data_IF_216449855205
#
_entry.id   IF_216449855205
#
_cell.length_a   1.000
_cell.length_b   1.000
_cell.length_c   1.000
_cell.angle_alpha   90.00
_cell.angle_beta   90.00
_cell.angle_gamma   90.00
#
_symmetry.space_group_name_H-M   'P 1'
#
loop_
_entity.id
_entity.type
_entity.pdbx_description
1 polymer ?
#
# COMPACT_ATOMS: atom_id res chain seq x y z
N UNK A 1 19.50 21.76 31.36
CA UNK A 1 19.23 20.41 30.81
C UNK A 1 17.93 20.02 31.42
N UNK A 2 17.05 19.91 30.38
CA UNK A 2 15.10 19.61 31.02
C UNK A 2 15.87 18.07 31.45
N UNK A 3 15.02 17.79 33.09
CA UNK A 3 15.59 16.36 33.77
C UNK A 3 14.41 15.29 32.87
N UNK A 4 15.21 14.36 32.14
CA UNK A 4 14.14 13.28 31.74
C UNK A 4 13.60 12.54 32.60
N UNK A 5 13.63 12.59 34.38
CA UNK A 5 12.85 11.94 35.28
C UNK A 5 11.54 11.83 35.01
N UNK A 6 11.16 10.52 34.91
CA UNK A 6 9.65 10.14 34.62
C UNK A 6 8.98 9.55 33.54
N UNK A 7 9.97 10.37 32.42
CA UNK A 7 9.58 9.71 31.20
C UNK A 7 10.19 8.23 30.36
N UNK A 8 9.00 7.06 30.38
CA UNK A 8 9.18 5.93 30.01
C UNK A 8 10.06 6.09 28.36
N UNK A 9 10.85 5.90 28.35
CA UNK A 9 10.96 5.25 26.37
C UNK A 9 10.13 4.83 25.78
N UNK A 10 10.02 5.60 24.34
CA UNK A 10 8.90 4.62 23.78
C UNK A 10 9.41 3.51 22.96
N UNK A 11 8.88 2.57 23.35
CA UNK A 11 9.65 0.89 22.73
C UNK A 11 8.67 0.84 21.72
N UNK A 12 9.58 -0.29 21.31
CA UNK A 12 8.49 -1.14 20.17
C UNK A 12 7.11 -1.85 20.64
N UNK A 13 7.97 -2.07 21.90
CA UNK A 13 6.85 -3.18 22.55
C UNK A 13 5.86 -2.04 23.17
N UNK A 14 5.86 -0.58 24.17
CA UNK A 14 4.94 0.08 24.42
C UNK A 14 4.37 0.07 23.60
N UNK A 15 4.34 0.56 21.95
CA UNK A 15 4.05 0.59 20.60
C UNK A 15 3.03 -0.55 20.43
N UNK A 16 3.95 -1.72 20.05
CA UNK A 16 2.79 -2.96 20.20
C UNK A 16 1.59 -3.53 20.89
N UNK A 17 2.26 -3.18 22.37
CA UNK A 17 1.09 -3.21 23.14
C UNK A 17 -0.46 -2.63 23.19
N UNK A 18 -0.12 -1.26 22.27
CA UNK A 18 -1.60 -0.73 22.10
C UNK A 18 -2.36 -1.62 21.14
N UNK A 19 -2.04 -2.30 20.26
CA UNK A 19 -2.34 -3.42 19.35
C UNK A 19 -2.65 -4.68 20.02
N UNK A 20 -2.69 -5.27 21.02
CA UNK A 20 -2.91 -6.39 21.97
C UNK A 20 -4.52 -6.31 22.09
N UNK A 21 -5.00 -4.91 22.27
CA UNK A 21 -6.72 -4.48 22.46
C UNK A 21 -7.44 -4.91 21.02
N UNK A 22 -7.12 -5.21 19.89
CA UNK A 22 -7.19 -5.32 18.68
C UNK A 22 -6.80 -6.54 17.94
N UNK A 23 -7.36 -7.38 18.29
CA UNK A 23 -6.68 -9.03 17.79
C UNK A 23 -7.67 -9.14 16.80
N UNK A 24 -6.79 -9.86 16.11
CA UNK A 24 -6.71 -9.89 14.59
C UNK A 24 -7.08 -11.60 14.44
N UNK A 25 -8.38 -11.98 13.99
CA UNK A 25 -8.48 -13.42 13.58
C UNK A 25 -7.01 -14.03 12.59
N UNK A 26 -6.79 -15.20 13.63
CA UNK A 26 -5.84 -16.13 12.56
C UNK A 26 -7.18 -16.49 10.77
N UNK A 27 -5.63 -16.27 9.76
CA UNK A 27 -6.20 -16.77 8.71
C UNK A 27 -6.74 -17.84 8.86
N UNK A 28 -7.72 -18.32 7.72
CA UNK A 28 -8.65 -20.21 7.68
C UNK A 28 -6.91 -20.89 7.09
N UNK A 29 -7.30 -22.25 7.65
CA UNK A 29 -6.39 -22.92 7.34
C UNK A 29 -6.09 -23.67 5.82
N UNK A 30 -7.52 -23.14 5.20
CA UNK A 30 -8.10 -23.23 4.35
C UNK A 30 -7.30 -22.50 3.06
N UNK A 31 -6.63 -21.49 3.43
CA UNK A 31 -6.02 -20.50 2.80
C UNK A 31 -4.43 -20.90 2.50
N UNK A 32 -3.86 -21.78 3.07
CA UNK A 32 -2.69 -22.12 2.41
C UNK A 32 -2.73 -23.22 1.67
N UNK A 33 -4.09 -24.36 1.95
CA UNK A 33 -4.47 -24.96 0.89
C UNK A 33 -4.90 -25.32 -0.22
N UNK A 34 -5.79 -23.77 -0.51
CA UNK A 34 -6.19 -23.29 -1.73
C UNK A 34 -5.35 -22.60 -2.66
N UNK A 35 -4.12 -21.84 -2.09
CA UNK A 35 -2.80 -21.51 -2.20
C UNK A 35 -1.80 -22.18 -3.27
N UNK A 36 -1.78 -23.82 -2.50
CA UNK A 36 -1.59 -24.70 -2.91
C UNK A 36 -1.58 -25.52 -4.44
N UNK A 37 -3.17 -25.74 -4.32
CA UNK A 37 -4.07 -26.18 -5.22
C UNK A 37 -4.13 -25.23 -6.45
N UNK A 38 -4.00 -23.96 -6.13
CA UNK A 38 -4.34 -22.63 -7.70
C UNK A 38 -2.98 -23.19 -8.37
N UNK A 39 -1.30 -22.93 -7.32
CA UNK A 39 0.08 -22.89 -7.55
C UNK A 39 0.18 -24.46 -8.74
N UNK A 40 -0.76 -25.84 -7.81
CA UNK A 40 -0.52 -27.07 -8.74
C UNK A 40 -1.06 -26.35 -10.28
N UNK A 41 -2.40 -26.24 -10.14
CA UNK A 41 -2.95 -26.10 -11.60
C UNK A 41 -2.26 -24.88 -12.35
N UNK A 42 -1.64 -24.01 -11.84
CA UNK A 42 -0.84 -22.80 -13.09
C UNK A 42 0.36 -23.69 -13.40
N UNK A 43 0.73 -24.26 -12.56
CA UNK A 43 2.02 -25.19 -12.75
C UNK A 43 1.73 -26.16 -14.42
N UNK A 44 0.87 -26.60 -14.08
CA UNK A 44 0.16 -27.69 -15.03
C UNK A 44 -0.04 -27.05 -16.05
N UNK A 45 -0.65 -26.22 -16.24
CA UNK A 45 -1.08 -24.93 -17.60
C UNK A 45 0.16 -24.82 -18.11
N UNK A 46 1.32 -24.51 -17.51
CA UNK A 46 2.20 -23.89 -17.91
C UNK A 46 3.55 -24.78 -19.20
N UNK A 47 3.34 -25.99 -18.04
CA UNK A 47 3.73 -27.30 -18.59
C UNK A 47 3.07 -27.57 -20.12
N UNK A 48 2.08 -27.13 -20.53
CA UNK A 48 1.00 -27.23 -21.56
C UNK A 48 1.51 -26.31 -22.36
N UNK A 49 1.31 -25.14 -21.81
CA UNK A 49 1.59 -23.90 -22.95
C UNK A 49 2.69 -23.00 -22.35
N UNK A 50 4.03 -22.54 -22.66
CA UNK A 50 4.37 -22.05 -21.90
C UNK A 50 4.19 -20.23 -21.66
N UNK A 51 4.69 -19.95 -20.84
CA UNK A 51 4.30 -18.11 -21.01
C UNK A 51 4.88 -17.39 -21.91
N UNK A 52 4.13 -16.22 -22.59
CA UNK A 52 5.07 -15.06 -22.80
C UNK A 52 6.05 -14.10 -21.88
N UNK A 53 6.67 -13.34 -22.59
CA UNK A 53 7.32 -12.65 -22.02
C UNK A 53 6.72 -11.87 -20.79
N UNK A 54 5.32 -11.19 -21.18
CA UNK A 54 4.36 -10.49 -20.12
C UNK A 54 3.92 -11.82 -19.01
N UNK A 55 3.56 -12.80 -19.16
CA UNK A 55 3.07 -13.70 -18.23
C UNK A 55 4.24 -14.20 -17.20
N UNK A 56 5.66 -14.20 -18.30
CA UNK A 56 6.64 -14.41 -17.29
C UNK A 56 7.16 -13.43 -16.15
N UNK A 57 6.92 -12.26 -16.89
CA UNK A 57 7.02 -10.87 -15.71
C UNK A 57 5.88 -11.08 -14.26
N UNK A 58 4.18 -11.54 -14.42
CA UNK A 58 3.55 -11.71 -13.47
C UNK A 58 3.94 -13.01 -13.10
N UNK A 59 4.29 -13.97 -13.54
CA UNK A 59 4.82 -15.36 -12.54
C UNK A 59 5.72 -14.89 -12.07
N UNK A 60 6.79 -13.89 -12.22
CA UNK A 60 7.69 -13.60 -11.65
C UNK A 60 7.53 -12.66 -9.85
N UNK A 61 6.35 -12.13 -10.62
CA UNK A 61 5.86 -11.04 -9.32
C UNK A 61 5.17 -12.10 -8.87
N UNK A 62 4.23 -12.47 -9.26
CA UNK A 62 3.43 -13.83 -8.29
C UNK A 62 4.09 -14.76 -7.20
N UNK A 63 5.21 -14.81 -7.35
CA UNK A 63 6.33 -15.78 -6.75
C UNK A 63 7.30 -14.48 -5.85
N UNK A 64 7.39 -13.14 -5.85
CA UNK A 64 8.13 -12.31 -4.62
C UNK A 64 7.60 -12.73 -3.63
N UNK A 65 8.47 -12.42 -2.55
CA UNK A 65 8.25 -12.09 -1.27
C UNK A 65 7.32 -11.14 -0.92
N UNK A 66 6.72 -11.06 0.18
CA UNK A 66 5.78 -10.16 0.40
C UNK A 66 6.46 -9.46 1.13
N UNK A 67 6.11 -7.98 0.68
CA UNK A 67 7.07 -6.63 1.40
C UNK A 67 6.81 -6.70 2.70
N UNK A 68 8.06 -6.34 3.68
CA UNK A 68 7.81 -6.59 4.92
C UNK A 68 7.07 -5.27 5.41
N UNK A 69 7.33 -3.64 4.61
CA UNK A 69 7.13 -2.67 4.97
C UNK A 69 5.65 -2.57 4.61
N UNK A 70 5.26 -1.81 5.98
CA UNK A 70 3.68 -2.11 5.29
C UNK A 70 3.34 -1.32 4.25
N UNK A 71 3.66 0.11 4.17
CA UNK A 71 3.32 0.96 2.59
C UNK A 71 3.23 0.32 1.72
N UNK A 72 4.82 -0.36 1.69
CA UNK A 72 5.54 -0.91 -0.04
C UNK A 72 3.71 -1.95 0.05
N UNK A 73 3.72 -3.08 1.05
CA UNK A 73 2.87 -4.03 0.92
C UNK A 73 1.39 -2.99 0.50
N UNK A 74 0.70 -2.43 1.35
CA UNK A 74 -0.47 -1.97 0.52
C UNK A 74 -0.24 -1.10 -0.82
N UNK A 75 0.45 -0.68 -1.11
CA UNK A 75 0.79 -0.31 -2.59
C UNK A 75 0.97 -1.53 -3.12
N UNK A 76 1.75 -2.40 -3.00
CA UNK A 76 1.60 -3.92 -3.66
C UNK A 76 0.30 -4.44 -4.05
N UNK A 77 -0.35 -4.39 -2.75
CA UNK A 77 -2.09 -4.63 -2.90
C UNK A 77 -2.63 -4.44 -3.81
N UNK A 78 -2.42 -2.80 -3.71
CA UNK A 78 -3.57 -2.24 -4.59
C UNK A 78 -3.29 -2.53 -6.33
N UNK A 79 -1.84 -2.70 -6.20
CA UNK A 79 -1.26 -2.67 -7.95
C UNK A 79 -2.07 -4.72 -8.09
N UNK A 80 -1.93 -5.50 -7.06
CA UNK A 80 -2.33 -6.78 -7.40
C UNK A 80 -3.41 -6.61 -7.94
N UNK A 81 -4.47 -6.54 -6.79
CA UNK A 81 -5.40 -5.94 -7.19
C UNK A 81 -6.39 -5.30 -8.40
N UNK A 82 -5.46 -4.39 -8.92
CA UNK A 82 -6.26 -3.75 -10.05
C UNK A 82 -6.15 -4.52 -11.32
N UNK A 83 -4.74 -5.28 -11.18
CA UNK A 83 -4.26 -6.18 -12.29
C UNK A 83 -4.77 -7.32 -12.65
N UNK A 84 -5.47 -8.15 -11.34
CA UNK A 84 -6.44 -8.82 -11.18
C UNK A 84 -8.07 -8.50 -11.46
N UNK A 85 -8.16 -7.31 -11.22
CA UNK A 85 -9.80 -6.97 -12.54
C UNK A 85 -9.43 -7.03 -13.61
N UNK A 86 -8.23 -6.12 -13.91
CA UNK A 86 -7.85 -6.28 -15.57
C UNK A 86 -7.79 -7.52 -15.93
N UNK A 87 -7.34 -8.44 -15.80
CA UNK A 87 -7.46 -10.02 -16.25
C UNK A 87 -8.55 -10.52 -15.95
N UNK A 88 -9.73 -10.32 -14.91
CA UNK A 88 -10.58 -10.64 -14.89
C UNK A 88 -11.61 -10.31 -16.04
N UNK A 89 -11.50 -9.30 -16.28
CA UNK A 89 -12.50 -8.89 -17.86
C UNK A 89 -12.50 -9.72 -18.65
N UNK A 90 -13.77 -9.59 -19.44
CA UNK A 90 -13.29 -10.59 -20.64
C UNK A 90 -12.83 -9.92 -21.69
N UNK A 91 -13.17 -8.52 -21.29
CA UNK A 91 -11.98 -7.55 -22.61
C UNK A 91 -10.70 -8.25 -22.79
N UNK A 92 -9.66 -8.49 -21.52
CA UNK A 92 -8.71 -9.15 -21.83
C UNK A 92 -8.26 -10.60 -21.55
N UNK A 93 -8.94 -11.24 -21.72
CA UNK A 93 -9.23 -12.91 -21.31
C UNK A 93 -8.29 -13.56 -22.41
N UNK A 94 -7.44 -14.59 -22.27
CA UNK A 94 -6.91 -15.13 -23.17
C UNK A 94 -7.60 -15.60 -24.32
N UNK A 95 -6.59 -15.34 -25.68
CA UNK A 95 -7.59 -16.19 -27.09
C UNK A 95 -8.44 -17.31 -26.49
N UNK A 96 -7.62 -18.42 -25.92
CA UNK A 96 -7.76 -19.89 -25.83
C UNK A 96 -8.82 -20.00 -24.88
N UNK A 97 -9.54 -18.98 -23.98
CA UNK A 97 -10.29 -18.89 -22.79
C UNK A 97 -11.64 -18.65 -23.64
N UNK A 98 -10.92 -17.46 -24.36
CA UNK A 98 -12.54 -17.11 -25.28
C UNK A 98 -12.80 -17.62 -26.10
N UNK A 99 -11.97 -18.53 -26.96
CA UNK A 99 -12.16 -19.68 -27.89
C UNK A 99 -13.21 -20.84 -27.04
N UNK A 100 -12.85 -21.18 -26.10
CA UNK A 100 -13.68 -22.28 -25.24
C UNK A 100 -15.24 -21.49 -25.44
N UNK A 101 -14.96 -20.62 -24.68
CA UNK A 101 -16.47 -19.65 -24.20
C UNK A 101 -17.38 -19.97 -25.81
N UNK A 102 -17.05 -20.09 -27.38
CA UNK A 102 -17.85 -19.97 -28.27
C UNK A 102 -18.91 -21.02 -28.12
N UNK A 103 -18.43 -22.10 -27.98
CA UNK A 103 -18.91 -23.61 -27.58
C UNK A 103 -19.87 -23.11 -26.61
N UNK A 104 -21.82 -23.20 -26.65
CA UNK A 104 -22.55 -22.84 -25.41
C UNK A 104 -23.06 -23.50 -24.64
N UNK A 105 -21.41 -24.48 -23.82
CA UNK A 105 -21.33 -25.29 -22.96
C UNK A 105 -22.01 -24.87 -21.71
N UNK A 106 -22.71 -25.05 -20.68
CA UNK A 106 -22.87 -24.88 -19.61
C UNK A 106 -22.28 -24.60 -18.31
N UNK A 107 -21.22 -25.35 -18.50
CA UNK A 107 -20.22 -25.10 -17.43
C UNK A 107 -19.10 -23.73 -17.95
N UNK A 108 -18.90 -23.39 -19.42
CA UNK A 108 -18.65 -21.80 -19.83
C UNK A 108 -18.99 -20.59 -19.35
N UNK A 109 -20.61 -21.04 -19.10
CA UNK A 109 -21.36 -20.01 -18.49
C UNK A 109 -21.48 -19.65 -17.03
N UNK A 110 -20.87 -20.93 -16.40
CA UNK A 110 -20.62 -21.26 -14.77
C UNK A 110 -19.15 -20.55 -14.55
N UNK A 111 -18.51 -21.04 -15.16
CA UNK A 111 -16.97 -20.35 -14.96
C UNK A 111 -16.72 -18.95 -14.83
N UNK A 112 -17.55 -18.03 -16.13
CA UNK A 112 -17.41 -16.69 -16.67
C UNK A 112 -18.19 -16.01 -15.07
N UNK A 113 -19.65 -16.67 -14.81
CA UNK A 113 -20.28 -16.23 -13.69
C UNK A 113 -19.27 -16.22 -12.37
N UNK A 114 -18.28 -16.96 -12.01
CA UNK A 114 -17.61 -17.38 -10.81
C UNK A 114 -16.42 -16.63 -10.91
N UNK A 115 -16.02 -16.08 -12.21
CA UNK A 115 -14.93 -15.02 -12.68
C UNK A 115 -15.81 -13.55 -12.09
N UNK A 116 -17.12 -13.42 -12.64
CA UNK A 116 -17.72 -12.22 -12.09
C UNK A 116 -17.66 -11.70 -10.56
N UNK A 117 -18.22 -12.72 -10.39
CA UNK A 117 -18.07 -12.36 -8.51
C UNK A 117 -16.94 -12.14 -7.95
N UNK A 118 -15.98 -12.86 -8.32
CA UNK A 118 -14.53 -12.81 -8.19
C UNK A 118 -13.97 -11.26 -8.37
N UNK A 119 -14.27 -10.64 -9.71
CA UNK A 119 -14.38 -9.46 -9.94
C UNK A 119 -15.02 -8.28 -9.24
N UNK A 120 -16.08 -8.44 -8.81
CA UNK A 120 -16.96 -7.61 -8.13
C UNK A 120 -16.24 -7.92 -6.53
N UNK A 121 -15.90 -9.15 -6.07
CA UNK A 121 -15.05 -8.91 -4.72
C UNK A 121 -13.79 -7.80 -4.27
N UNK A 122 -13.03 -8.39 -5.39
CA UNK A 122 -11.49 -7.14 -5.82
C UNK A 122 -11.98 -6.03 -5.85
N UNK A 123 -13.00 -5.40 -6.78
CA UNK A 123 -13.65 -4.37 -7.37
C UNK A 123 -13.76 -3.41 -5.70
N UNK A 124 -14.54 -4.09 -5.22
CA UNK A 124 -15.57 -3.86 -3.59
C UNK A 124 -14.17 -3.89 -2.18
N UNK A 125 -12.85 -4.56 -2.83
CA UNK A 125 -12.06 -4.83 -1.42
C UNK A 125 -11.06 -3.29 -1.87
N UNK A 126 -10.85 -3.16 -3.07
CA UNK A 126 -9.96 -2.18 -3.71
C UNK A 126 -10.54 -1.12 -3.44
N UNK A 127 -11.92 -0.49 -3.42
CA UNK A 127 -12.21 0.73 -3.15
C UNK A 127 -12.66 0.89 -1.72
N UNK A 128 -13.08 0.26 -1.02
CA UNK A 128 -12.44 -0.19 0.60
C UNK A 128 -10.85 0.23 0.79
N UNK A 129 -10.15 -0.50 0.51
CA UNK A 129 -8.50 -0.15 1.05
C UNK A 129 -8.79 1.55 0.48
N UNK A 130 -8.78 1.84 -0.79
CA UNK A 130 -8.64 3.72 -1.48
C UNK A 130 -9.75 4.33 -0.77
N UNK A 131 -10.43 3.99 -0.08
CA UNK A 131 -11.56 5.07 0.70
C UNK A 131 -10.62 4.76 2.41
N UNK A 132 -10.65 3.98 2.83
CA UNK A 132 -9.63 3.27 4.19
C UNK A 132 -8.32 4.60 4.20
N UNK A 133 -7.10 4.49 3.13
CA UNK A 133 -6.05 5.24 2.72
C UNK A 133 -6.64 6.78 2.83
N UNK A 134 -7.59 6.99 2.32
CA UNK A 134 -7.84 8.71 2.19
C UNK A 134 -8.29 9.19 3.42
N UNK A 135 -8.79 8.34 4.05
CA UNK A 135 -9.58 8.93 5.12
C UNK A 135 -8.38 9.00 6.38
N UNK A 136 -7.72 7.67 6.29
CA UNK A 136 -6.80 7.99 7.22
C UNK A 136 -5.88 9.10 6.94
N UNK A 137 -5.51 9.29 5.89
CA UNK A 137 -4.31 10.32 5.28
C UNK A 137 -5.22 12.00 6.24
N UNK A 138 -6.42 12.27 5.77
CA UNK A 138 -6.91 13.24 6.08
C UNK A 138 -7.10 13.52 7.59
N UNK A 139 -7.62 12.02 8.10
CA UNK A 139 -7.66 12.13 9.74
C UNK A 139 -5.83 12.21 10.67
N UNK A 140 -4.72 12.52 9.71
CA UNK A 140 -3.44 12.24 10.00
C UNK A 140 -3.48 13.91 10.09
N UNK A 141 -3.41 14.13 8.89
CA UNK A 141 -3.33 15.66 8.44
C UNK A 141 -4.14 16.56 9.79
N UNK A 142 -5.01 16.42 9.74
CA UNK A 142 -6.12 16.81 10.95
C UNK A 142 -5.90 16.46 12.02
N UNK A 143 -5.18 16.11 12.71
CA UNK A 143 -4.21 15.48 14.00
C UNK A 143 -3.05 16.75 13.90
N UNK A 144 -2.66 16.39 12.87
CA UNK A 144 -1.29 17.56 13.26
C UNK A 144 -1.85 18.97 12.97
N UNK A 145 -2.70 19.22 12.15
CA UNK A 145 -3.28 20.63 12.31
C UNK A 145 -3.88 21.11 13.48
N UNK A 146 -4.17 20.26 14.73
CA UNK A 146 -4.61 20.81 16.39
C UNK A 146 -3.34 21.03 17.09
N UNK A 147 -2.21 21.12 16.65
CA UNK A 147 -1.05 21.46 16.95
C UNK A 147 -0.55 22.47 16.48
N UNK A 148 -0.87 22.80 15.22
CA UNK A 148 -0.60 24.29 14.84
C UNK A 148 -1.17 25.76 15.21
N UNK A 149 -0.41 26.77 15.09
CA UNK A 149 -1.10 27.67 15.12
C UNK A 149 -2.21 28.49 13.75
N UNK A 150 -3.61 28.48 14.16
CA UNK A 150 -4.33 28.68 13.54
C UNK A 150 -4.00 30.20 12.88
N UNK A 151 -3.36 30.79 12.22
CA UNK A 151 -3.19 32.07 12.11
C UNK A 151 -2.36 31.34 10.04
N UNK A 152 -2.05 32.46 9.36
CA UNK A 152 -1.61 32.40 7.49
C UNK A 152 -0.94 31.11 7.81
N UNK A 153 -0.13 30.60 8.28
CA UNK A 153 0.55 30.15 8.35
C UNK A 153 0.17 28.20 8.30
N UNK A 154 -1.04 28.24 8.89
CA UNK A 154 -1.63 26.73 8.81
C UNK A 154 -2.55 26.81 7.79
N UNK A 155 -3.06 28.31 6.92
CA UNK A 155 -3.79 28.21 5.76
C UNK A 155 -3.01 27.75 4.53
N UNK A 156 -1.52 28.92 4.78
CA UNK A 156 -0.14 28.26 3.76
C UNK A 156 0.07 26.75 3.43
N UNK A 157 0.09 26.08 5.09
CA UNK A 157 0.66 24.66 4.66
C UNK A 157 -0.44 23.78 4.27
N UNK A 158 -1.62 24.20 4.02
CA UNK A 158 -3.31 23.34 3.12
C UNK A 158 -2.92 23.82 1.84
N UNK A 159 -2.57 25.06 1.11
CA UNK A 159 -2.59 25.59 -0.03
C UNK A 159 -1.27 24.68 -0.61
N UNK A 160 -0.10 24.35 -0.27
CA UNK A 160 0.63 23.77 -0.49
C UNK A 160 0.62 22.50 -0.69
N UNK A 161 0.22 21.94 0.64
CA UNK A 161 -0.41 20.30 0.60
C UNK A 161 -1.32 20.01 -0.88
N UNK A 162 -2.51 21.08 -0.99
CA UNK A 162 -3.40 20.59 -2.05
C UNK A 162 -2.96 20.54 -3.60
N UNK A 163 -1.87 21.75 -3.55
CA UNK A 163 -0.63 21.88 -5.01
C UNK A 163 -0.13 20.85 -5.00
N UNK A 164 0.46 20.39 -4.12
CA UNK A 164 1.35 19.04 -4.17
C UNK A 164 0.50 17.98 -4.72
N UNK A 165 -0.59 17.88 -3.68
CA UNK A 165 -1.06 16.26 -4.03
C UNK A 165 -2.11 16.82 -5.79
N UNK A 166 -2.27 18.09 -6.05
CA UNK A 166 -2.95 18.49 -7.29
C UNK A 166 -2.03 17.75 -8.18
N UNK A 167 -0.67 18.15 -8.19
CA UNK A 167 0.41 18.13 -9.32
C UNK A 167 0.77 17.06 -9.05
N UNK A 168 0.91 16.18 -8.67
CA UNK A 168 1.34 14.57 -8.24
C UNK A 168 -0.16 13.83 -9.31
N UNK A 169 -1.12 14.02 -8.89
CA UNK A 169 -2.15 13.34 -9.40
C UNK A 169 -2.18 13.90 -11.43
N UNK A 170 -2.17 15.04 -11.38
CA UNK A 170 -2.02 15.43 -12.96
C UNK A 170 -1.06 14.70 -13.27
N UNK A 171 0.31 14.33 -13.08
CA UNK A 171 1.25 13.38 -13.50
C UNK A 171 0.65 12.13 -13.14
N UNK A 172 0.10 11.67 -12.50
CA UNK A 172 -0.67 10.04 -12.90
C UNK A 172 -1.15 10.08 -14.12
N UNK A 173 -1.97 10.99 -14.12
CA UNK A 173 -3.25 10.87 -14.98
C UNK A 173 -3.00 11.32 -16.40
N UNK A 174 -1.94 12.14 -16.37
CA UNK A 174 -1.29 12.17 -17.82
C UNK A 174 -0.70 10.86 -18.32
N UNK A 175 0.49 9.95 -17.00
CA UNK A 175 0.79 8.48 -17.45
C UNK A 175 -0.19 8.07 -17.87
N UNK A 176 -1.47 7.78 -17.10
CA UNK A 176 -2.64 6.46 -17.34
C UNK A 176 -2.93 7.17 -18.63
N UNK A 177 -3.25 8.44 -19.16
CA UNK A 177 -3.81 9.44 -20.85
C UNK A 177 -3.17 8.87 -21.64
N UNK A 178 -1.77 8.42 -21.37
CA UNK A 178 -0.25 8.07 -22.35
C UNK A 178 -0.51 6.73 -22.70
N UNK A 179 -1.44 6.10 -22.09
CA UNK A 179 -1.32 4.39 -22.18
C UNK A 179 -0.51 3.85 -21.09
N UNK A 180 0.18 4.10 -20.45
CA UNK A 180 0.88 3.39 -19.51
C UNK A 180 0.14 2.51 -18.91
N UNK A 181 1.58 1.27 -18.23
CA UNK A 181 0.91 0.19 -18.34
C UNK A 181 0.42 0.47 -16.33
N UNK A 182 -0.35 -0.71 -15.73
CA UNK A 182 -1.02 -0.33 -14.46
C UNK A 182 0.71 -0.40 -13.23
N UNK A 183 1.26 -0.85 -13.95
CA UNK A 183 2.62 -1.53 -13.25
C UNK A 183 3.93 0.07 -13.30
N UNK A 184 3.49 0.56 -14.35
CA UNK A 184 4.01 2.32 -14.78
C UNK A 184 3.49 2.96 -13.64
N UNK A 185 2.21 3.32 -13.46
CA UNK A 185 1.51 4.03 -13.11
C UNK A 185 1.65 3.62 -11.06
N UNK A 186 1.92 2.67 -10.83
CA UNK A 186 2.05 1.72 -9.49
C UNK A 186 3.79 2.37 -8.84
N UNK A 187 4.47 2.14 -10.10
CA UNK A 187 6.31 2.73 -10.14
C UNK A 187 5.74 4.01 -9.57
N UNK A 188 5.50 4.71 -10.62
CA UNK A 188 5.52 6.18 -10.48
C UNK A 188 5.25 6.39 -9.04
N UNK A 189 4.08 6.40 -8.53
CA UNK A 189 3.05 6.70 -7.19
C UNK A 189 4.22 6.25 -6.03
N UNK A 190 5.05 4.97 -6.40
CA UNK A 190 6.20 4.86 -5.10
C UNK A 190 6.99 5.53 -4.99
N UNK A 191 7.58 5.97 -6.37
CA UNK A 191 8.63 7.00 -6.59
C UNK A 191 8.36 8.15 -6.05
N UNK A 192 6.99 8.48 -6.48
CA UNK A 192 6.81 10.03 -5.42
C UNK A 192 6.74 10.08 -4.08
N UNK A 193 6.63 8.65 -3.33
CA UNK A 193 6.41 8.36 -1.85
C UNK A 193 7.51 8.61 -1.35
N UNK A 194 8.81 7.52 -2.21
CA UNK A 194 10.12 7.26 -1.73
C UNK A 194 10.94 8.54 -1.99
N UNK A 195 10.21 10.01 -3.06
CA UNK A 195 11.01 10.90 -2.61
C UNK A 195 10.78 12.27 -2.12
N UNK A 196 9.29 12.04 -1.53
CA UNK A 196 8.86 12.31 -0.03
C UNK A 196 9.39 11.99 0.78
N UNK A 197 9.91 10.42 1.39
CA UNK A 197 11.06 10.09 2.05
C UNK A 197 12.15 10.99 2.25
N UNK A 198 12.62 10.84 1.04
CA UNK A 198 13.99 11.19 0.74
C UNK A 198 14.48 13.10 1.05
N UNK A 199 13.21 13.80 0.81
CA UNK A 199 13.08 14.77 1.31
C UNK A 199 13.08 15.44 2.77
N UNK A 200 11.99 14.65 3.44
CA UNK A 200 12.29 14.38 5.04
C UNK A 200 13.71 14.00 5.52
N UNK A 201 13.98 13.21 5.17
CA UNK A 201 15.39 13.06 5.68
C UNK A 201 16.58 14.23 5.38
N UNK A 202 16.60 14.51 4.14
CA UNK A 202 17.14 15.62 4.07
C UNK A 202 16.81 16.82 4.76
N UNK A 203 15.76 17.11 5.24
CA UNK A 203 15.11 18.15 6.09
C UNK A 203 15.57 17.76 7.71
N UNK A 204 15.22 16.58 8.32
CA UNK A 204 15.94 16.37 9.33
C UNK A 204 17.10 16.05 9.40
N UNK A 205 18.24 16.07 8.56
CA UNK A 205 19.75 16.41 8.46
C UNK A 205 19.81 17.46 8.72
N UNK A 206 19.23 18.30 7.76
CA UNK A 206 19.60 19.51 8.08
C UNK A 206 19.55 20.71 9.30
N UNK A 207 20.92 20.92 9.55
CA UNK A 207 21.80 21.24 10.55
C UNK A 207 21.65 22.41 10.40
N UNK A 208 21.52 24.07 11.17
CA UNK A 208 21.65 25.16 11.05
C UNK A 208 20.60 25.97 10.48
N UNK A 209 21.01 27.37 9.49
CA UNK A 209 20.18 28.26 9.25
C UNK A 209 19.29 28.16 8.98
N UNK A 210 18.80 27.49 8.09
CA UNK A 210 17.45 26.80 7.48
C UNK A 210 16.68 25.89 8.33
N UNK A 211 16.84 25.32 9.35
CA UNK A 211 16.24 24.80 10.65
C UNK A 211 15.74 25.86 11.58
N UNK A 212 16.53 27.06 11.87
CA UNK A 212 16.52 28.05 12.48
C UNK A 212 15.45 28.91 11.66
N UNK A 213 15.14 29.23 10.68
CA UNK A 213 14.46 29.87 9.60
C UNK A 213 13.04 29.35 9.50
N UNK A 214 13.14 28.26 8.89
CA UNK A 214 11.65 27.35 9.82
C UNK A 214 11.02 27.45 10.77
N UNK A 215 11.79 27.42 11.92
CA UNK A 215 11.35 27.51 13.09
C UNK A 215 11.11 29.41 13.59
N UNK A 216 11.63 29.91 12.88
CA UNK A 216 11.03 31.39 13.15
C UNK A 216 9.99 32.03 12.61
N UNK A 217 9.86 31.29 11.11
CA UNK A 217 8.60 31.58 10.02
C UNK A 217 7.51 30.46 11.17
N UNK A 218 7.71 29.55 11.13
CA UNK A 218 6.44 28.46 11.85
C UNK A 218 6.42 28.65 13.55
N UNK A 219 7.06 29.45 14.22
CA UNK A 219 6.82 30.15 15.44
C UNK A 219 6.38 28.68 16.52
N UNK A 220 6.78 27.78 16.22
CA UNK A 220 6.64 26.19 16.93
C UNK A 220 7.57 25.60 17.78
N UNK A 221 7.21 26.02 19.60
CA UNK A 221 8.19 25.65 20.63
C UNK A 221 9.21 23.84 20.66
N UNK A 222 10.33 24.26 20.73
CA UNK A 222 11.29 23.52 20.92
C UNK A 222 10.84 21.72 21.13
N UNK A 223 9.85 21.26 20.79
CA UNK A 223 9.11 19.84 20.85
C UNK A 223 9.01 19.92 19.36
N UNK A 224 9.75 18.54 19.17
CA UNK A 224 9.88 17.92 17.37
C UNK A 224 8.39 17.85 16.63
N UNK A 225 8.38 19.15 16.45
CA UNK A 225 7.18 19.37 15.52
C UNK A 225 7.08 19.22 13.85
N UNK A 226 8.35 19.63 13.98
CA UNK A 226 8.87 19.32 12.51
C UNK A 226 9.16 17.99 12.23
N UNK A 227 9.43 17.23 13.06
CA UNK A 227 9.82 15.50 13.14
C UNK A 227 8.08 15.61 12.98
N UNK A 228 7.24 15.53 13.51
CA UNK A 228 6.22 15.38 13.74
C UNK A 228 4.79 15.92 12.70
N UNK A 229 5.38 17.01 11.74
CA UNK A 229 4.45 17.20 11.03
C UNK A 229 5.07 16.21 9.56
N UNK A 230 6.40 16.08 9.47
CA UNK A 230 6.91 15.07 8.51
C UNK A 230 6.86 13.52 9.03
N UNK A 231 6.98 13.26 10.08
CA UNK A 231 6.20 11.86 10.57
C UNK A 231 4.43 11.89 10.40
N UNK A 232 3.94 12.78 10.82
CA UNK A 232 2.27 12.71 10.13
C UNK A 232 2.66 12.39 8.58
N UNK A 233 3.36 12.46 7.82
CA UNK A 233 3.36 12.19 6.45
C UNK A 233 4.16 10.66 6.24
N UNK A 234 4.72 10.29 7.04
CA UNK A 234 5.26 8.84 7.41
C UNK A 234 3.93 8.25 7.99
N UNK A 235 3.20 8.73 8.75
CA UNK A 235 2.11 8.00 9.47
C UNK A 235 0.62 8.39 8.59
N UNK A 236 1.09 9.07 7.52
CA UNK A 236 -0.31 9.19 6.61
C UNK A 236 -0.45 7.85 5.87
N UNK A 237 0.35 6.78 5.70
CA UNK A 237 0.96 5.45 5.10
C UNK A 237 1.12 4.40 5.68
N UNK A 238 1.37 4.37 6.98
CA UNK A 238 2.11 3.59 8.50
C UNK A 238 1.51 3.26 9.28
N UNK A 239 0.64 3.46 9.35
CA UNK A 239 -0.62 3.26 10.57
C UNK A 239 -1.81 2.11 10.20
N UNK A 240 -2.05 1.19 10.24
CA UNK A 240 -3.27 0.23 10.73
C UNK A 240 -2.59 -1.16 9.92
N UNK A 241 -2.75 -2.14 10.90
CA UNK A 241 -2.13 -3.71 10.74
C UNK A 241 -3.78 -4.15 10.62
N UNK A 242 -4.29 -5.35 9.26
CA UNK A 242 -4.23 -6.22 10.45
C UNK A 242 -3.36 -7.66 9.02
N UNK A 243 -3.44 -8.74 9.88
CA UNK A 243 -2.73 -10.09 9.49
C UNK A 243 -1.99 -10.53 8.44
N UNK A 244 -0.47 -10.26 9.02
CA UNK A 244 0.41 -11.64 8.55
C UNK A 244 1.49 -11.93 9.51
N UNK A 245 0.10 -12.56 10.34
CA UNK A 245 1.35 -13.57 11.71
C UNK A 245 0.50 -15.12 11.60
N UNK A 246 0.19 -15.80 10.33
CA UNK A 246 -0.55 -16.71 10.03
C UNK A 246 0.64 -17.50 8.82
N UNK A 247 1.94 -16.88 8.28
CA UNK A 247 2.88 -17.79 7.56
C UNK A 247 4.15 -17.70 7.90
N UNK A 248 4.16 -18.13 9.93
CA UNK A 248 5.82 -18.24 10.13
C UNK A 248 6.06 -19.09 11.27
N UNK A 249 5.06 -20.02 11.19
CA UNK A 249 4.81 -21.37 12.29
C UNK A 249 4.29 -22.32 11.75
N UNK A 250 5.41 -23.24 11.10
CA UNK A 250 5.30 -24.74 10.37
C UNK A 250 6.82 -24.91 10.07
N UNK A 251 7.79 -24.59 10.36
CA UNK A 251 8.77 -25.94 10.51
C UNK A 251 9.70 -26.11 11.34
N UNK A 252 9.49 -26.85 12.47
CA UNK A 252 10.26 -27.46 13.50
C UNK A 252 11.24 -28.24 13.04
N UNK A 253 12.21 -28.09 14.05
CA UNK A 253 13.68 -28.71 13.75
C UNK A 253 15.23 -28.63 14.01
N UNK A 254 15.60 -28.36 15.77
CA UNK A 254 16.84 -28.19 16.46
C UNK A 254 17.53 -29.06 15.56
N UNK A 255 18.55 -29.37 16.14
CA UNK A 255 19.56 -28.42 17.46
C UNK A 255 21.50 -28.46 16.33
N UNK A 256 22.05 -27.27 17.11
CA UNK A 256 23.43 -26.82 17.28
C UNK A 256 23.63 -25.96 17.81
#
# INVERSE_FOLDING_TARGET
MASTEGLVPITRNFLASYYDKYPAPPLSDDVSRLSSQIRSLANDLLLDSPPSQEESLLIEEADRQPPHKIDENMWKNREHMEEIIFLLKRSHWPATVRYLQQSSAPEDVELANVLGKLSEKFEKTLNTLKSFQAVNSDRIFNTVMTYMPQDFRGALIRQQRERSERNKQAEVDALVNSGASIRDRYSLMWKQQMDRRRQLAQLGSATGVYKTLVKYLVGVPQVDILDLFFLGFDLFFGFIRPICSSFQSSESGCPQ
#
